data_IF_206819495937
#
_entry.id   IF_206819495937
#
_cell.length_a   1.000
_cell.length_b   1.000
_cell.length_c   1.000
_cell.angle_alpha   90.00
_cell.angle_beta   90.00
_cell.angle_gamma   90.00
#
_symmetry.space_group_name_H-M   'P 1'
#
loop_
_entity.id
_entity.type
_entity.pdbx_description
1 polymer ?
#
# COMPACT_ATOMS: atom_id res chain seq x y z
N UNK A 1 -18.93 26.75 -6.48
CA UNK A 1 -18.97 25.37 -6.04
C UNK A 1 -18.02 25.67 -4.71
N UNK A 2 -18.00 25.37 -3.56
CA UNK A 2 -17.31 25.42 -2.98
C UNK A 2 -16.61 24.22 -3.67
N UNK A 3 -15.10 24.29 -3.13
CA UNK A 3 -13.93 23.39 -3.88
C UNK A 3 -13.76 22.04 -2.78
N UNK A 4 -14.02 21.02 -3.37
CA UNK A 4 -14.05 19.65 -2.87
C UNK A 4 -12.91 19.51 -2.57
N UNK A 5 -12.75 18.60 -1.04
CA UNK A 5 -11.67 18.95 -0.57
C UNK A 5 -11.41 17.06 0.21
N UNK A 6 -10.24 16.38 -0.95
CA UNK A 6 -10.11 15.12 -0.88
C UNK A 6 -8.97 15.11 0.09
N UNK A 7 -9.34 14.09 1.05
CA UNK A 7 -8.35 13.37 2.17
C UNK A 7 -8.53 12.00 2.57
N UNK A 8 -8.79 10.83 1.22
CA UNK A 8 -8.96 9.76 1.55
C UNK A 8 -7.70 9.29 0.15
N UNK A 9 -6.61 10.08 0.47
CA UNK A 9 -5.36 9.40 -0.53
C UNK A 9 -4.93 8.39 -0.49
N UNK A 10 -4.70 7.70 1.05
CA UNK A 10 -4.73 6.42 1.35
C UNK A 10 -5.40 5.03 0.44
N UNK A 11 -7.04 5.34 0.43
CA UNK A 11 -7.26 4.66 -0.59
C UNK A 11 -7.49 4.86 -1.70
N UNK A 12 -7.31 5.48 -2.36
CA UNK A 12 -6.48 5.70 -3.31
C UNK A 12 -6.18 6.96 -4.15
N UNK A 13 -4.88 7.77 -4.67
CA UNK A 13 -4.88 9.08 -4.74
C UNK A 13 -6.01 9.82 -5.83
N UNK A 14 -6.67 10.93 -5.76
CA UNK A 14 -7.00 11.91 -6.42
C UNK A 14 -6.66 13.13 -6.51
N UNK A 15 -6.96 13.82 -7.46
CA UNK A 15 -6.72 13.59 -8.69
C UNK A 15 -5.78 12.90 -9.19
N UNK A 16 -5.15 12.57 -10.14
CA UNK A 16 -4.35 11.74 -10.93
C UNK A 16 -3.36 12.72 -11.93
N UNK A 17 -1.84 13.12 -12.03
CA UNK A 17 -1.30 13.80 -13.01
C UNK A 17 -1.85 13.84 -14.35
N UNK A 18 -1.93 14.62 -14.90
CA UNK A 18 -2.78 14.92 -16.12
C UNK A 18 -2.10 13.91 -17.25
N UNK A 19 -0.52 13.62 -16.78
CA UNK A 19 0.13 12.94 -18.30
C UNK A 19 -0.79 11.33 -17.72
N UNK A 20 -1.17 11.31 -16.66
CA UNK A 20 -1.72 9.79 -16.85
C UNK A 20 -3.25 9.36 -17.43
N UNK A 21 -3.64 10.39 -17.32
CA UNK A 21 -5.25 10.58 -18.31
C UNK A 21 -4.68 10.16 -20.04
N UNK A 22 -3.69 11.20 -20.05
CA UNK A 22 -3.07 11.00 -21.39
C UNK A 22 -2.47 9.99 -22.28
N UNK A 23 -1.66 9.42 -21.42
CA UNK A 23 -0.60 7.99 -21.81
C UNK A 23 -1.47 7.14 -21.63
N UNK A 24 -2.66 6.66 -21.07
CA UNK A 24 -4.16 5.73 -20.62
C UNK A 24 -4.78 6.01 -22.45
N UNK A 25 -5.11 7.12 -22.34
CA UNK A 25 -5.63 7.36 -24.02
C UNK A 25 -5.33 7.39 -25.13
N UNK A 26 -4.05 8.07 -24.66
CA UNK A 26 -2.88 7.59 -26.16
C UNK A 26 -2.63 6.29 -26.41
N UNK A 27 -2.47 5.35 -25.34
CA UNK A 27 -2.38 3.43 -25.37
C UNK A 27 -3.67 2.97 -26.74
N UNK A 28 -4.65 3.55 -25.45
CA UNK A 28 -5.96 3.62 -26.50
C UNK A 28 -6.35 3.51 -27.68
N UNK A 29 -6.06 4.81 -28.23
CA UNK A 29 -6.35 5.31 -29.73
C UNK A 29 -5.35 4.94 -30.64
N UNK A 30 -3.95 4.53 -29.87
CA UNK A 30 -2.90 4.62 -31.26
C UNK A 30 -2.02 3.16 -30.91
N UNK A 31 -2.26 2.09 -29.82
CA UNK A 31 -1.70 0.66 -29.36
C UNK A 31 -2.45 0.18 -28.70
N UNK A 32 -3.67 0.10 -28.81
CA UNK A 32 -4.44 -1.03 -28.17
C UNK A 32 -4.51 -2.42 -28.65
N UNK A 33 -3.50 -2.76 -29.02
CA UNK A 33 -3.73 -4.34 -29.22
C UNK A 33 -2.68 -5.71 -28.13
N UNK A 34 -3.08 -6.64 -28.39
CA UNK A 34 -2.36 -7.35 -27.39
C UNK A 34 -0.49 -7.51 -26.85
N UNK A 35 0.06 -6.96 -26.12
CA UNK A 35 1.17 -7.75 -26.11
C UNK A 35 1.79 -9.13 -26.24
N UNK A 36 2.96 -9.14 -27.05
CA UNK A 36 3.22 -10.63 -26.97
C UNK A 36 2.64 -11.70 -27.47
N UNK A 37 1.53 -11.73 -28.23
CA UNK A 37 1.10 -12.52 -28.95
C UNK A 37 0.75 -12.85 -30.18
N UNK A 38 1.48 -11.64 -30.76
CA UNK A 38 1.54 -11.53 -32.50
C UNK A 38 2.77 -10.58 -33.00
N UNK A 39 2.93 -11.09 -34.12
CA UNK A 39 4.43 -10.51 -34.74
C UNK A 39 3.78 -8.64 -35.38
N UNK A 40 3.34 -8.30 -35.29
CA UNK A 40 2.45 -6.92 -36.06
C UNK A 40 2.86 -5.74 -34.92
N UNK A 41 3.30 -4.96 -35.48
CA UNK A 41 3.73 -3.50 -34.65
C UNK A 41 2.79 -3.69 -33.49
N UNK A 42 1.96 -3.01 -33.98
CA UNK A 42 0.85 -3.21 -32.42
C UNK A 42 0.88 -4.16 -31.37
N UNK A 43 1.19 -5.22 -31.41
CA UNK A 43 1.76 -5.88 -30.73
C UNK A 43 2.95 -5.79 -29.98
N UNK A 44 4.24 -5.51 -30.84
CA UNK A 44 5.29 -4.52 -30.32
C UNK A 44 5.30 -3.61 -29.57
N UNK A 45 4.52 -2.62 -30.35
CA UNK A 45 4.62 -1.22 -29.24
C UNK A 45 3.51 -1.78 -27.96
N UNK A 46 2.71 -2.10 -28.15
CA UNK A 46 2.13 -2.76 -26.66
C UNK A 46 2.86 -3.58 -25.85
N UNK A 47 3.75 -4.59 -26.00
CA UNK A 47 4.88 -5.12 -25.66
C UNK A 47 6.00 -4.36 -24.89
N UNK A 48 6.43 -2.74 -25.76
CA UNK A 48 7.51 -2.13 -25.39
C UNK A 48 6.88 -1.38 -23.96
N UNK A 49 5.48 -1.31 -24.10
CA UNK A 49 5.02 -0.49 -22.63
C UNK A 49 4.79 -1.25 -21.79
N UNK A 50 4.34 -2.28 -21.79
CA UNK A 50 4.58 -3.40 -20.36
C UNK A 50 6.14 -3.65 -20.64
N UNK A 51 7.11 -3.48 -21.05
CA UNK A 51 8.72 -3.33 -20.85
C UNK A 51 8.83 -2.40 -20.00
N UNK A 52 8.88 -1.13 -20.48
CA UNK A 52 8.84 0.01 -19.86
C UNK A 52 8.47 0.36 -18.49
N UNK A 53 7.16 0.00 -18.25
CA UNK A 53 6.63 0.29 -17.24
C UNK A 53 7.32 -1.01 -15.83
N UNK A 54 8.04 -1.88 -16.39
CA UNK A 54 8.57 -2.90 -15.71
C UNK A 54 10.48 -2.05 -15.34
N UNK A 55 10.76 -1.34 -16.41
CA UNK A 55 11.88 -0.45 -16.45
C UNK A 55 12.13 0.57 -14.96
N UNK A 56 11.17 1.14 -15.66
CA UNK A 56 11.14 2.45 -14.77
C UNK A 56 10.82 2.40 -12.98
N UNK A 57 9.80 0.95 -12.94
CA UNK A 57 9.63 0.45 -11.59
C UNK A 57 10.56 -0.07 -11.00
N UNK A 58 11.61 -1.40 -11.67
CA UNK A 58 12.81 -1.67 -11.55
C UNK A 58 13.61 -0.68 -10.60
N UNK A 59 13.80 0.65 -11.73
CA UNK A 59 14.55 1.43 -11.21
C UNK A 59 14.20 2.15 -9.50
N UNK A 60 12.68 2.26 -9.82
CA UNK A 60 12.06 2.67 -8.06
C UNK A 60 12.63 2.19 -6.91
N UNK A 61 12.48 0.82 -6.77
CA UNK A 61 12.64 -0.07 -6.16
C UNK A 61 14.40 -0.78 -6.16
N UNK A 62 14.91 -0.34 -6.89
CA UNK A 62 16.61 -0.76 -7.00
C UNK A 62 16.68 -2.14 -7.21
N UNK A 63 16.38 -3.27 -8.52
CA UNK A 63 16.32 -3.97 -8.90
C UNK A 63 16.97 -4.03 -10.19
N UNK A 64 17.80 -5.11 -10.41
CA UNK A 64 18.86 -4.96 -11.89
C UNK A 64 18.09 -5.98 -12.95
N UNK A 65 17.01 -6.43 -12.35
CA UNK A 65 16.34 -7.32 -13.52
C UNK A 65 15.32 -6.61 -13.95
N UNK A 66 14.72 -6.05 -14.74
CA UNK A 66 12.69 -5.38 -14.83
C UNK A 66 12.40 -6.74 -14.89
N UNK A 67 12.33 -8.21 -15.17
CA UNK A 67 11.78 -9.35 -15.28
C UNK A 67 11.26 -9.31 -13.83
N UNK A 68 11.74 -9.20 -13.15
CA UNK A 68 11.39 -9.80 -11.96
C UNK A 68 10.47 -8.82 -11.31
N UNK A 69 9.67 -7.75 -12.24
CA UNK A 69 8.49 -7.12 -11.31
C UNK A 69 7.56 -7.56 -11.97
N UNK A 70 6.38 -8.44 -11.31
CA UNK A 70 5.64 -9.21 -11.70
C UNK A 70 4.19 -8.61 -11.34
N UNK A 71 3.70 -8.35 -12.49
CA UNK A 71 2.57 -7.39 -12.62
C UNK A 71 1.15 -7.92 -11.79
N UNK A 72 0.41 -7.62 -11.03
CA UNK A 72 -1.00 -7.72 -10.20
C UNK A 72 -1.82 -6.82 -10.38
N UNK A 73 -2.88 -7.25 -10.35
CA UNK A 73 -4.61 -6.15 -10.08
C UNK A 73 -4.12 -5.07 -9.00
N UNK A 74 -3.46 -5.38 -8.30
CA UNK A 74 -3.48 -4.54 -6.95
C UNK A 74 -2.22 -5.57 -5.80
N UNK A 75 -1.94 -4.75 -4.64
CA UNK A 75 -0.84 -5.07 -3.90
C UNK A 75 -1.70 -6.92 -3.38
N UNK A 76 -3.16 -6.99 -2.88
CA UNK A 76 -3.86 -8.02 -2.61
C UNK A 76 -3.55 -9.34 -3.47
N UNK A 77 -3.16 -9.04 -4.52
CA UNK A 77 -2.81 -10.27 -5.35
C UNK A 77 -1.85 -10.51 -5.40
N UNK A 78 -0.53 -9.56 -5.18
CA UNK A 78 0.42 -9.68 -4.82
C UNK A 78 1.52 -10.42 -3.82
N UNK A 79 0.44 -9.90 -2.89
CA UNK A 79 1.10 -10.00 -1.39
C UNK A 79 -0.20 -11.89 -1.18
N UNK A 80 -0.90 -12.18 -1.81
CA UNK A 80 -0.89 -13.75 -1.64
C UNK A 80 -0.44 -14.61 -2.81
N UNK A 81 -0.23 -13.73 -3.79
CA UNK A 81 1.34 -14.67 -4.31
C UNK A 81 2.22 -14.71 -3.48
N UNK A 82 3.01 -13.94 -3.02
CA UNK A 82 3.97 -13.58 -2.16
C UNK A 82 3.65 -15.05 -0.84
N UNK A 83 2.60 -14.65 -0.13
CA UNK A 83 2.02 -15.88 1.25
C UNK A 83 1.97 -17.02 0.52
N UNK A 84 0.80 -17.27 -0.19
CA UNK A 84 0.69 -18.73 -0.89
C UNK A 84 1.64 -19.63 -1.56
N UNK A 85 2.45 -18.76 -2.63
CA UNK A 85 3.45 -19.18 -3.28
C UNK A 85 4.93 -19.90 -2.19
N UNK A 86 5.18 -19.18 -1.15
CA UNK A 86 5.82 -19.37 -0.52
C UNK A 86 5.74 -20.38 1.11
N UNK A 87 4.72 -20.42 1.22
CA UNK A 87 4.40 -21.19 2.56
C UNK A 87 3.52 -22.35 2.24
N UNK A 88 3.83 -23.43 2.98
CA UNK A 88 3.22 -25.04 3.23
C UNK A 88 3.08 -25.31 4.57
N UNK A 89 2.28 -26.28 4.75
CA UNK A 89 2.33 -26.75 6.19
C UNK A 89 2.97 -26.89 6.58
N UNK A 90 3.55 -26.76 8.06
CA UNK A 90 4.69 -26.94 8.85
C UNK A 90 5.94 -25.84 8.89
N UNK A 91 5.56 -25.22 8.44
CA UNK A 91 6.12 -23.41 8.20
C UNK A 91 5.36 -22.29 8.77
N UNK A 92 6.62 -21.82 9.55
CA UNK A 92 6.38 -20.81 10.40
C UNK A 92 6.82 -19.58 9.54
N UNK A 93 5.23 -18.32 9.64
CA UNK A 93 5.55 -17.17 9.24
C UNK A 93 5.43 -16.32 10.71
N UNK A 94 5.91 -15.22 10.32
CA UNK A 94 5.59 -13.87 11.42
C UNK A 94 5.21 -13.11 10.95
N UNK A 95 4.26 -12.30 11.68
CA UNK A 95 3.79 -11.11 10.61
C UNK A 95 3.98 -9.45 12.19
N UNK A 96 3.25 -8.50 11.93
CA UNK A 96 2.56 -8.05 12.91
C UNK A 96 1.42 -7.49 13.72
N UNK A 97 0.96 -6.96 14.50
CA UNK A 97 -0.29 -6.33 14.55
C UNK A 97 -0.91 -5.37 13.76
N UNK A 98 -0.21 -4.86 13.06
CA UNK A 98 -0.50 -3.36 12.32
C UNK A 98 -1.12 -4.02 10.98
N UNK A 99 -0.87 -5.14 10.12
CA UNK A 99 -1.77 -5.66 9.16
C UNK A 99 -2.72 -5.17 8.76
N UNK A 100 -2.64 -4.85 7.03
CA UNK A 100 -3.58 -5.32 6.57
C UNK A 100 -4.37 -6.49 6.25
N UNK A 101 -5.77 -6.79 5.99
CA UNK A 101 -6.38 -8.14 5.66
C UNK A 101 -6.00 -8.65 4.38
N UNK A 102 -4.99 -8.10 3.56
CA UNK A 102 -4.46 -8.44 2.55
C UNK A 102 -2.95 -9.45 3.03
N UNK A 103 -3.00 -9.00 4.55
CA UNK A 103 -1.33 -9.99 4.86
C UNK A 103 -2.74 -10.96 6.06
N UNK A 104 -3.53 -10.51 6.41
CA UNK A 104 -3.98 -11.48 7.56
C UNK A 104 -4.86 -12.08 7.28
N UNK A 105 -5.79 -12.35 5.89
CA UNK A 105 -6.87 -12.66 5.30
C UNK A 105 -6.11 -14.49 5.09
N UNK A 106 -5.11 -14.36 4.07
CA UNK A 106 -4.54 -15.44 2.96
C UNK A 106 -3.61 -16.10 4.70
N UNK A 107 -2.76 -15.29 6.01
CA UNK A 107 -1.90 -15.71 6.48
C UNK A 107 -3.25 -16.80 7.52
N UNK A 108 -4.49 -16.50 7.92
CA UNK A 108 -5.38 -16.81 8.37
C UNK A 108 -5.87 -18.60 7.72
N UNK A 109 -6.34 -18.39 6.86
CA UNK A 109 -6.65 -19.43 5.58
C UNK A 109 -5.63 -20.38 5.60
N UNK A 110 -4.05 -20.27 5.40
CA UNK A 110 -3.04 -21.11 6.04
C UNK A 110 -2.66 -22.08 7.12
N UNK A 111 -3.05 -20.70 8.03
CA UNK A 111 -3.03 -21.31 9.27
C UNK A 111 -4.40 -22.76 9.66
N UNK A 112 -5.22 -22.76 9.10
CA UNK A 112 -6.10 -23.40 9.22
C UNK A 112 -5.44 -25.01 8.19
N UNK A 113 -4.64 -24.82 7.18
CA UNK A 113 -4.03 -25.46 6.67
C UNK A 113 -2.54 -26.14 7.48
N UNK A 114 -2.07 -26.24 8.45
CA UNK A 114 -1.04 -26.23 9.30
C UNK A 114 0.15 -25.37 8.96
N UNK A 115 -0.34 -23.72 8.60
CA UNK A 115 0.67 -23.14 8.98
C UNK A 115 1.24 -22.60 10.15
N UNK A 116 2.21 -22.47 10.74
CA UNK A 116 1.96 -21.56 12.11
C UNK A 116 2.34 -20.29 12.01
N UNK A 117 1.65 -19.45 12.55
CA UNK A 117 1.46 -17.85 12.72
C UNK A 117 1.73 -17.36 14.00
N UNK A 118 3.05 -16.50 14.16
CA UNK A 118 2.84 -15.58 15.48
C UNK A 118 2.96 -14.02 14.51
N UNK A 119 1.96 -13.64 15.75
CA UNK A 119 1.60 -12.06 15.22
C UNK A 119 2.10 -11.58 16.21
N UNK A 120 2.91 -10.62 15.89
CA UNK A 120 4.20 -9.79 17.21
C UNK A 120 3.41 -8.68 17.06
N UNK A 121 2.81 -8.28 18.31
CA UNK A 121 2.32 -7.17 18.75
C UNK A 121 2.95 -5.88 18.90
N UNK A 122 2.44 -5.02 18.06
CA UNK A 122 2.83 -3.07 18.15
C UNK A 122 2.50 -2.66 19.27
N UNK A 123 2.62 -1.40 19.80
CA UNK A 123 2.82 -0.39 20.71
C UNK A 123 1.23 0.16 20.11
N UNK A 124 0.45 1.11 21.38
CA UNK A 124 -0.52 1.43 21.04
C UNK A 124 -0.10 2.67 19.84
N UNK A 125 0.63 3.15 19.60
CA UNK A 125 1.32 3.95 19.01
C UNK A 125 1.99 3.75 17.31
N UNK A 126 1.56 2.03 17.31
CA UNK A 126 1.61 0.97 16.10
C UNK A 126 3.33 0.74 15.35
N UNK A 127 4.14 0.68 16.45
CA UNK A 127 5.47 0.78 16.69
C UNK A 127 5.48 -0.62 17.36
N UNK A 128 6.69 -1.74 16.08
CA UNK A 128 6.83 -2.85 16.05
C UNK A 128 8.60 -2.69 16.71
N UNK A 129 8.79 -3.29 17.58
CA UNK A 129 9.93 -3.46 18.54
C UNK A 129 10.76 -4.69 17.85
N UNK A 130 11.82 -4.22 16.77
CA UNK A 130 12.38 -5.64 16.20
C UNK A 130 12.79 -6.74 16.90
N UNK A 131 13.57 -6.37 18.30
CA UNK A 131 13.89 -7.63 19.04
C UNK A 131 12.77 -7.91 19.44
N UNK A 132 11.59 -7.89 19.58
CA UNK A 132 10.41 -8.28 19.66
C UNK A 132 9.88 -9.44 18.40
N UNK A 133 10.44 -9.03 17.30
CA UNK A 133 9.94 -9.79 16.35
C UNK A 133 11.30 -10.69 15.99
N UNK A 134 12.47 -10.85 16.68
CA UNK A 134 13.60 -11.41 16.27
C UNK A 134 13.49 -12.89 17.39
N UNK A 135 13.14 -12.70 18.29
CA UNK A 135 12.66 -13.50 19.36
C UNK A 135 11.79 -14.75 19.31
N UNK A 136 10.81 -14.31 18.26
CA UNK A 136 9.36 -15.21 17.55
C UNK A 136 10.19 -15.82 16.88
N UNK A 137 11.19 -15.84 16.28
CA UNK A 137 11.89 -16.38 15.46
C UNK A 137 12.28 -17.95 15.30
N UNK A 138 11.97 -18.88 15.10
CA UNK A 138 11.66 -20.46 15.42
C UNK A 138 12.48 -21.36 14.21
N UNK A 139 12.92 -22.84 14.07
CA UNK A 139 13.96 -23.28 13.17
C UNK A 139 12.88 -23.35 12.29
N UNK A 140 11.83 -23.29 12.07
CA UNK A 140 10.95 -23.68 10.93
C UNK A 140 10.64 -22.63 10.41
N UNK A 141 10.78 -21.22 10.97
CA UNK A 141 10.10 -19.46 9.95
C UNK A 141 10.89 -19.39 8.73
N UNK A 142 10.05 -19.40 7.70
CA UNK A 142 9.78 -19.50 6.40
C UNK A 142 10.13 -17.93 5.89
N UNK A 143 9.24 -17.41 6.40
CA UNK A 143 8.76 -15.89 5.82
C UNK A 143 8.16 -14.99 7.45
N UNK A 144 8.90 -14.27 7.14
CA UNK A 144 8.39 -12.95 7.74
C UNK A 144 8.01 -11.84 6.89
N UNK A 145 6.83 -11.10 6.96
CA UNK A 145 5.77 -10.62 6.45
C UNK A 145 4.86 -9.26 7.28
N UNK A 146 5.51 -7.88 6.64
CA UNK A 146 5.12 -6.83 7.34
C UNK A 146 4.80 -6.14 5.94
N UNK A 147 3.70 -4.93 6.59
CA UNK A 147 3.35 -3.54 5.97
C UNK A 147 4.86 -2.91 6.46
N UNK A 148 5.29 -1.66 5.52
CA UNK A 148 5.65 -0.76 5.80
C UNK A 148 5.30 0.46 6.76
N UNK A 149 4.17 0.67 6.11
CA UNK A 149 3.15 1.66 6.78
C UNK A 149 1.97 1.03 6.63
N UNK A 150 1.69 1.48 8.08
CA UNK A 150 0.28 1.34 8.77
C UNK A 150 -0.93 1.87 7.54
N UNK A 151 -1.65 1.18 7.36
CA UNK A 151 -3.04 2.19 6.45
C UNK A 151 -3.99 3.14 7.54
N UNK A 152 -3.96 2.65 8.76
CA UNK A 152 -4.70 2.83 9.78
C UNK A 152 -4.17 4.82 10.09
N UNK A 153 -3.23 4.55 10.80
CA UNK A 153 -2.58 5.55 11.58
C UNK A 153 -0.97 5.87 11.00
N UNK A 154 -0.54 5.73 9.61
CA UNK A 154 0.35 5.92 8.91
C UNK A 154 2.27 5.68 9.62
N UNK A 155 2.05 5.10 11.07
CA UNK A 155 3.36 4.84 11.54
C UNK A 155 4.12 3.90 10.92
N UNK A 156 5.18 4.15 10.65
CA UNK A 156 6.12 3.51 9.85
C UNK A 156 6.69 2.34 10.64
N UNK A 157 7.11 0.83 10.25
CA UNK A 157 7.77 0.09 10.84
C UNK A 157 9.44 0.06 10.13
N UNK A 158 10.12 -0.84 11.27
CA UNK A 158 11.58 -0.56 11.04
C UNK A 158 11.92 -1.89 10.06
N UNK A 159 11.58 -1.77 8.54
CA UNK A 159 11.59 -2.45 7.35
C UNK A 159 13.26 -3.06 6.73
N UNK A 160 14.12 -1.81 6.99
CA UNK A 160 15.92 -1.95 6.84
C UNK A 160 16.19 -3.07 8.41
N UNK A 161 15.84 -2.79 9.55
CA UNK A 161 16.36 -3.46 10.41
C UNK A 161 15.82 -4.96 10.28
N UNK A 162 14.44 -4.84 10.37
CA UNK A 162 14.06 -6.42 10.05
C UNK A 162 14.62 -7.09 9.37
N UNK A 163 15.00 -6.63 7.72
CA UNK A 163 15.14 -6.77 6.83
C UNK A 163 16.75 -7.72 7.21
N UNK A 164 17.65 -6.98 7.67
CA UNK A 164 19.09 -7.56 8.23
C UNK A 164 18.84 -8.35 9.47
N UNK A 165 17.94 -8.76 10.18
CA UNK A 165 17.66 -9.59 10.79
C UNK A 165 17.15 -11.00 10.11
N UNK A 166 15.92 -11.23 9.28
CA UNK A 166 15.86 -11.68 8.50
C UNK A 166 17.45 -12.55 7.78
N UNK A 167 18.26 -12.01 6.95
CA UNK A 167 18.96 -11.92 6.55
C UNK A 167 19.93 -12.71 7.68
N UNK A 168 20.12 -12.79 8.60
CA UNK A 168 20.90 -13.04 9.61
C UNK A 168 20.55 -14.44 9.95
N UNK A 169 19.15 -14.94 9.94
CA UNK A 169 18.71 -16.04 10.29
C UNK A 169 17.81 -16.59 8.59
N UNK A 170 18.20 -16.18 7.79
CA UNK A 170 18.02 -16.84 6.62
C UNK A 170 16.96 -16.87 6.48
N UNK A 171 15.33 -16.34 6.66
CA UNK A 171 14.65 -16.05 6.52
C UNK A 171 13.98 -15.25 6.02
N UNK A 172 13.06 -16.04 5.10
CA UNK A 172 12.15 -14.47 3.56
C UNK A 172 11.74 -13.66 4.44
N UNK A 173 12.31 -12.24 3.61
CA UNK A 173 11.54 -10.92 3.91
C UNK A 173 10.39 -10.44 2.86
N UNK A 174 8.81 -10.21 2.82
CA UNK A 174 8.37 -9.58 2.25
C UNK A 174 7.75 -8.09 2.64
N UNK A 175 7.52 -7.21 2.33
CA UNK A 175 7.18 -6.34 2.34
C UNK A 175 6.31 -5.60 1.87
N UNK A 176 4.63 -4.85 2.36
CA UNK A 176 3.55 -4.36 1.97
C UNK A 176 3.55 -3.16 1.79
N UNK A 177 4.38 -2.79 0.51
CA UNK A 177 4.54 -1.27 0.04
C UNK A 177 3.11 0.16 0.00
N UNK A 178 2.34 -1.33 0.10
CA UNK A 178 1.10 -0.60 -0.47
C UNK A 178 1.04 1.01 -0.09
N UNK A 179 1.24 1.84 0.64
CA UNK A 179 1.55 3.25 1.57
C UNK A 179 2.55 3.78 1.59
N UNK A 180 3.96 3.24 0.88
CA UNK A 180 5.37 4.00 1.22
C UNK A 180 5.81 4.19 -0.50
N UNK A 181 5.45 2.73 -1.30
CA UNK A 181 5.77 2.71 -2.72
C UNK A 181 5.16 4.46 -3.48
N UNK A 182 5.99 5.18 -4.10
CA UNK A 182 5.93 7.11 -4.54
C UNK A 182 6.68 8.08 -3.85
N UNK A 183 6.21 7.40 -2.16
CA UNK A 183 6.20 8.59 -1.21
C UNK A 183 7.14 8.46 -0.43
N UNK A 184 7.92 7.09 0.36
CA UNK A 184 9.00 6.91 1.23
C UNK A 184 9.72 6.17 0.24
N UNK A 185 11.45 6.71 0.32
CA UNK A 185 12.53 5.52 -0.24
C UNK A 185 12.90 3.80 -0.26
N UNK A 186 12.38 3.45 -0.99
CA UNK A 186 12.32 2.11 -0.64
C UNK A 186 13.60 1.54 -1.71
N UNK A 187 15.00 1.00 -1.27
CA UNK A 187 15.65 -0.04 -1.67
C UNK A 187 15.71 -1.22 -1.32
N UNK A 188 15.09 -2.36 -2.31
CA UNK A 188 15.24 -3.75 -2.00
C UNK A 188 16.48 -4.47 -1.79
N UNK A 189 17.73 -3.85 -2.18
CA UNK A 189 19.13 -4.34 -1.74
C UNK A 189 19.49 -3.89 -0.54
N UNK A 190 19.23 -2.44 -0.45
CA UNK A 190 19.94 -1.80 0.60
C UNK A 190 19.06 -2.29 1.99
N UNK A 191 17.77 -3.06 1.94
CA UNK A 191 16.90 -3.01 3.32
C UNK A 191 16.51 -4.73 3.01
N UNK A 192 17.44 -5.36 2.42
CA UNK A 192 17.30 -6.82 2.47
C UNK A 192 15.97 -7.55 2.53
N UNK A 193 15.15 -6.94 1.38
CA UNK A 193 14.15 -7.16 1.26
C UNK A 193 14.28 -8.17 -0.53
N UNK A 194 13.55 -9.25 0.60
CA UNK A 194 13.22 -10.28 -0.99
C UNK A 194 11.92 -10.49 -1.84
N UNK A 195 10.90 -9.63 -1.18
CA UNK A 195 9.11 -9.76 -1.82
C UNK A 195 8.80 -8.28 -1.38
N UNK A 196 8.56 -7.63 -2.66
CA UNK A 196 7.60 -6.27 -2.26
C UNK A 196 6.38 -6.09 -3.20
N UNK A 197 5.29 -5.87 -2.34
CA UNK A 197 4.18 -5.88 -2.77
C UNK A 197 3.88 -4.41 -2.86
N UNK A 198 3.43 -4.02 -4.26
CA UNK A 198 2.62 -2.58 -4.37
C UNK A 198 1.86 -2.69 -4.79
N UNK A 199 1.09 -1.82 -4.65
CA UNK A 199 -0.50 -1.13 -5.65
C UNK A 199 0.54 0.34 -6.80
N UNK A 200 -0.75 -0.16 -8.01
CA UNK A 200 -0.63 1.73 -8.82
C UNK A 200 -1.33 2.88 -8.69
N UNK A 201 -2.29 2.51 -7.82
CA UNK A 201 -3.33 3.42 -7.46
C UNK A 201 -3.30 4.61 -6.91
N UNK A 202 -2.54 4.24 -5.65
CA UNK A 202 -1.89 5.36 -4.50
C UNK A 202 -0.91 6.14 -4.89
N UNK A 203 0.32 6.12 -4.28
CA UNK A 203 1.09 7.25 -4.07
C UNK A 203 2.42 7.30 -5.48
N UNK A 204 2.07 5.94 -6.36
CA UNK A 204 2.63 5.60 -7.58
C UNK A 204 1.56 6.33 -8.27
N UNK A 205 0.62 6.73 -8.40
CA UNK A 205 -0.10 7.85 -9.34
C UNK A 205 -1.08 6.98 -10.19
N UNK A 206 -0.95 5.77 -10.38
CA UNK A 206 -1.19 5.16 -11.41
C UNK A 206 -2.61 4.60 -11.11
N UNK A 207 -3.47 4.40 -12.09
CA UNK A 207 -4.96 3.74 -12.37
C UNK A 207 -5.24 2.83 -11.28
N UNK A 208 -6.59 2.54 -10.60
CA UNK A 208 -6.98 1.41 -10.14
C UNK A 208 -6.68 -0.18 -10.92
N UNK A 209 -6.35 -0.90 -10.71
CA UNK A 209 -6.13 -2.16 -11.54
C UNK A 209 -5.10 -2.56 -11.69
N UNK A 210 -3.72 -1.63 -11.10
CA UNK A 210 -2.47 -2.03 -11.12
C UNK A 210 -1.56 -2.17 -9.82
N UNK A 211 -0.73 -2.63 -9.93
CA UNK A 211 0.04 -3.09 -8.89
C UNK A 211 1.12 -4.64 -9.49
N UNK A 212 1.65 -5.19 -8.30
CA UNK A 212 3.06 -6.03 -8.74
C UNK A 212 3.39 -6.61 -7.28
N UNK A 213 4.35 -7.51 -7.80
CA UNK A 213 5.45 -8.12 -7.04
C UNK A 213 6.95 -8.17 -7.55
N UNK A 214 7.66 -7.46 -6.42
CA UNK A 214 8.66 -7.65 -6.94
C UNK A 214 9.32 -8.79 -6.07
N UNK A 215 10.03 -9.68 -6.93
CA UNK A 215 10.96 -10.87 -6.79
C UNK A 215 12.51 -11.23 -6.81
N UNK A 216 12.96 -10.89 -5.54
CA UNK A 216 14.76 -11.35 -5.16
C UNK A 216 15.41 -12.40 -6.09
N UNK A 217 16.17 -11.97 -6.47
CA UNK A 217 17.05 -12.76 -7.33
C UNK A 217 16.99 -14.42 -6.55
N UNK A 218 16.83 -15.64 -7.13
CA UNK A 218 16.70 -17.02 -6.60
C UNK A 218 15.42 -17.24 -6.01
N UNK A 219 14.27 -16.54 -6.31
CA UNK A 219 13.28 -16.82 -5.44
C UNK A 219 12.00 -17.25 -6.46
N UNK A 220 12.62 -17.13 -7.79
CA UNK A 220 11.71 -17.86 -8.94
C UNK A 220 11.59 -19.30 -8.96
N UNK A 221 12.79 -19.61 -8.28
CA UNK A 221 12.90 -21.47 -7.89
C UNK A 221 11.93 -21.88 -6.73
N UNK A 222 11.17 -21.11 -6.14
CA UNK A 222 10.97 -20.90 -4.75
C UNK A 222 9.54 -20.46 -4.96
N UNK A 223 9.02 -19.90 -5.56
CA UNK A 223 7.48 -18.94 -5.49
C UNK A 223 6.65 -20.38 -6.58
N UNK A 224 6.05 -20.46 -5.62
CA UNK A 224 4.87 -21.41 -6.97
C UNK A 224 3.98 -20.29 -7.46
N UNK A 225 3.20 -20.32 -9.04
CA UNK A 225 2.45 -19.67 -9.10
C UNK A 225 1.25 -20.07 -8.76
N UNK A 226 0.00 -18.55 -8.40
CA UNK A 226 -0.80 -18.75 -8.02
C UNK A 226 -2.29 -19.21 -9.10
N UNK A 227 -1.66 -18.42 -10.22
CA UNK A 227 -2.42 -18.63 -11.12
C UNK A 227 -1.92 -18.92 -12.71
N UNK A 228 -2.24 -20.13 -13.14
CA UNK A 228 -1.81 -20.83 -14.61
C UNK A 228 -2.85 -20.88 -15.61
N UNK A 229 -2.40 -20.60 -17.01
CA UNK A 229 -3.21 -20.14 -18.04
C UNK A 229 -2.13 -19.64 -19.52
N UNK A 230 -2.46 -19.55 -20.35
CA UNK A 230 -1.52 -18.83 -21.67
C UNK A 230 -1.09 -17.20 -21.32
N UNK A 231 -0.08 -17.68 -21.58
CA UNK A 231 1.20 -16.37 -21.17
C UNK A 231 1.61 -15.55 -22.67
N UNK A 232 1.26 -16.66 -23.72
CA UNK A 232 1.58 -15.85 -25.29
C UNK A 232 2.97 -16.45 -25.87
N UNK A 233 3.72 -17.50 -25.16
CA UNK A 233 4.87 -18.30 -24.74
C UNK A 233 4.54 -19.41 -24.90
N UNK A 234 5.86 -20.55 -25.47
CA UNK A 234 5.38 -21.82 -25.38
C UNK A 234 4.38 -22.37 -25.35
N UNK A 235 3.26 -21.88 -26.47
CA UNK A 235 1.73 -22.62 -26.80
C UNK A 235 2.04 -23.69 -27.44
N UNK A 236 3.12 -24.77 -27.39
CA UNK A 236 2.53 -26.20 -27.95
C UNK A 236 2.75 -26.82 -26.59
N UNK A 237 3.30 -26.09 -25.34
CA UNK A 237 3.46 -27.16 -24.35
C UNK A 237 1.97 -26.08 -23.61
N UNK A 238 1.98 -28.19 -22.53
CA UNK A 238 0.13 -27.34 -21.53
C UNK A 238 0.77 -27.72 -20.40
N UNK A 239 1.86 -27.01 -20.12
CA UNK A 239 2.97 -26.80 -18.98
C UNK A 239 3.25 -25.23 -18.86
N UNK A 240 2.99 -24.80 -17.31
CA UNK A 240 3.66 -23.67 -17.41
C UNK A 240 4.71 -23.51 -17.50
N UNK A 241 4.97 -22.03 -18.37
CA UNK A 241 6.42 -21.64 -18.45
C UNK A 241 7.12 -21.44 -16.99
N UNK A 242 8.27 -21.95 -16.76
CA UNK A 242 9.75 -21.67 -16.02
C UNK A 242 10.53 -20.91 -16.04
N UNK A 243 10.11 -19.38 -16.70
CA UNK A 243 10.80 -18.69 -16.57
C UNK A 243 9.90 -17.35 -16.47
N UNK A 244 10.64 -15.87 -16.44
CA UNK A 244 9.93 -14.90 -15.98
C UNK A 244 10.13 -13.66 -17.10
N UNK A 245 9.09 -13.33 -16.65
CA UNK A 245 7.63 -13.13 -15.97
C UNK A 245 6.54 -14.09 -16.62
N UNK A 246 6.95 -14.91 -17.13
CA UNK A 246 5.30 -15.71 -17.90
C UNK A 246 5.24 -16.72 -16.93
N UNK A 247 5.94 -17.22 -16.04
CA UNK A 247 6.01 -18.31 -14.46
C UNK A 247 4.40 -17.45 -13.74
N UNK A 248 4.48 -16.15 -13.90
CA UNK A 248 3.36 -15.48 -12.52
C UNK A 248 2.20 -14.91 -13.59
N UNK A 249 2.59 -14.30 -14.76
CA UNK A 249 1.60 -13.66 -15.55
C UNK A 249 1.09 -14.30 -16.65
N UNK A 250 -0.32 -14.77 -16.24
CA UNK A 250 -1.38 -15.89 -17.08
C UNK A 250 -2.00 -14.78 -17.71
N UNK A 251 -2.96 -14.84 -18.65
CA UNK A 251 -4.07 -14.22 -19.54
C UNK A 251 -3.45 -12.71 -19.82
N UNK A 252 -4.00 -12.01 -20.38
CA UNK A 252 -4.22 -10.46 -21.57
C UNK A 252 -3.32 -9.63 -20.01
N UNK A 253 -2.33 -8.92 -20.09
CA UNK A 253 -2.02 -8.12 -19.12
C UNK A 253 -2.96 -6.48 -19.07
N UNK A 254 -3.10 -5.62 -18.15
CA UNK A 254 -3.85 -4.30 -18.39
C UNK A 254 -2.86 -3.31 -18.55
N UNK A 255 -2.45 -3.37 -20.18
CA UNK A 255 -1.44 -2.70 -20.58
C UNK A 255 -1.77 -1.17 -20.58
N UNK A 256 -3.78 -0.52 -20.88
CA UNK A 256 -3.38 0.39 -20.07
C UNK A 256 -3.50 1.34 -19.18
N UNK A 257 -3.89 0.05 -17.85
CA UNK A 257 -3.51 0.48 -16.65
C UNK A 257 -1.94 0.70 -16.59
N UNK A 258 -1.13 -0.01 -17.16
CA UNK A 258 0.26 0.05 -17.17
C UNK A 258 0.80 1.11 -17.98
N UNK A 259 0.19 1.82 -19.02
CA UNK A 259 0.57 2.46 -19.70
C UNK A 259 0.66 3.90 -18.57
N UNK A 260 -0.93 4.18 -17.43
CA UNK A 260 -1.22 4.92 -16.66
C UNK A 260 -0.13 4.83 -15.47
N UNK A 261 0.27 3.41 -15.14
CA UNK A 261 0.91 3.27 -14.10
C UNK A 261 2.75 3.81 -14.51
N UNK A 262 3.49 3.82 -15.60
CA UNK A 262 3.76 4.37 -16.11
C UNK A 262 4.51 6.11 -15.68
N UNK A 263 3.54 6.78 -16.28
CA UNK A 263 3.17 7.87 -16.54
C UNK A 263 3.09 8.33 -15.07
N UNK A 264 2.80 7.89 -13.68
CA UNK A 264 2.51 8.14 -12.85
C UNK A 264 3.85 8.13 -12.27
N UNK A 265 4.78 6.65 -12.16
CA UNK A 265 5.96 6.74 -11.80
C UNK A 265 7.27 7.77 -12.47
N UNK A 266 6.76 7.96 -13.06
CA UNK A 266 7.80 9.50 -14.33
C UNK A 266 7.22 10.66 -13.41
N UNK A 267 6.15 10.79 -13.41
CA UNK A 267 5.61 11.70 -12.33
C UNK A 267 6.01 11.37 -11.23
N UNK A 268 6.24 10.77 -10.32
CA UNK A 268 6.87 10.57 -8.69
C UNK A 268 8.34 11.25 -9.19
N UNK A 269 9.40 10.56 -10.45
CA UNK A 269 10.78 10.68 -10.63
C UNK A 269 10.48 12.54 -10.83
N UNK A 270 9.89 12.87 -11.70
CA UNK A 270 10.19 14.40 -11.87
C UNK A 270 10.15 15.33 -10.66
N UNK A 271 8.72 14.72 -9.65
CA UNK A 271 8.67 15.77 -8.60
C UNK A 271 10.00 15.12 -7.39
N UNK A 272 10.40 14.12 -7.82
CA UNK A 272 11.49 13.72 -6.49
C UNK A 272 10.53 12.95 -5.48
N UNK A 273 10.88 12.08 -4.83
CA UNK A 273 10.52 11.56 -3.45
C UNK A 273 10.33 12.23 -2.37
N UNK A 274 11.50 12.89 -1.87
CA UNK A 274 11.96 13.53 -0.59
C UNK A 274 10.58 14.50 -0.84
N UNK A 275 10.98 15.51 -2.17
CA UNK A 275 9.64 16.48 -2.13
C UNK A 275 8.57 16.18 -2.24
N UNK A 276 8.38 15.07 -2.40
CA UNK A 276 6.86 14.43 -2.08
C UNK A 276 6.57 14.35 -0.88
N UNK A 277 7.42 13.49 0.25
CA UNK A 277 7.47 13.19 1.50
C UNK A 277 7.40 13.99 2.33
N UNK A 278 8.24 15.47 2.14
CA UNK A 278 8.61 16.58 2.80
C UNK A 278 7.36 17.44 2.53
N UNK A 279 6.59 17.58 1.33
CA UNK A 279 5.27 18.24 1.02
C UNK A 279 3.99 17.30 2.09
N UNK A 280 4.30 16.15 2.04
CA UNK A 280 3.05 15.35 2.99
C UNK A 280 3.18 15.83 4.47
N UNK A 281 4.68 15.75 4.63
CA UNK A 281 5.02 16.05 6.30
C UNK A 281 4.44 16.91 6.73
N UNK A 282 4.68 18.56 5.34
CA UNK A 282 4.17 19.77 6.10
C UNK A 282 2.28 19.67 6.33
N UNK A 283 2.16 19.28 5.71
CA UNK A 283 0.59 19.19 5.52
C UNK A 283 0.04 17.96 6.92
N UNK A 284 0.59 17.23 7.00
CA UNK A 284 0.77 15.89 8.19
C UNK A 284 0.89 17.01 9.54
N UNK A 285 1.97 17.80 9.77
CA UNK A 285 2.52 18.73 10.71
C UNK A 285 1.04 19.40 10.90
N UNK A 286 1.02 20.03 10.39
CA UNK A 286 -0.20 21.02 10.62
C UNK A 286 -1.44 20.33 10.48
N UNK A 287 -2.18 18.82 10.20
CA UNK A 287 -3.42 18.46 10.65
C UNK A 287 -2.80 18.16 12.69
N UNK A 288 -1.63 17.02 12.55
CA UNK A 288 -1.57 16.60 13.82
C UNK A 288 -1.45 17.69 14.87
N UNK A 289 -0.47 19.14 14.59
CA UNK A 289 -0.79 20.19 15.73
C UNK A 289 -1.99 20.43 15.66
N UNK A 290 -3.02 21.11 14.49
CA UNK A 290 -4.35 21.63 14.56
C UNK A 290 -5.12 20.51 15.03
N UNK A 291 -5.43 18.99 15.28
CA UNK A 291 -6.03 18.47 15.73
C UNK A 291 -5.56 18.48 17.14
N UNK A 292 -4.17 18.07 17.67
CA UNK A 292 -4.29 18.10 18.80
C UNK A 292 -4.69 19.37 20.10
N UNK A 293 -4.87 20.41 19.40
CA UNK A 293 -5.64 21.72 19.99
C UNK A 293 -6.71 21.55 20.08
N UNK A 294 -7.98 20.99 18.97
CA UNK A 294 -9.45 20.75 19.76
C UNK A 294 -9.63 19.99 20.63
N UNK A 295 -10.42 20.51 21.73
CA UNK A 295 -10.75 19.71 22.49
C UNK A 295 -11.92 18.64 22.52
N UNK A 296 -12.12 17.64 23.27
CA UNK A 296 -12.77 16.12 22.35
C UNK A 296 -12.05 15.51 20.99
N UNK A 297 -11.50 15.75 20.81
CA UNK A 297 -10.87 14.82 19.63
C UNK A 297 -9.61 13.99 19.92
N UNK A 298 -9.72 12.98 19.59
CA UNK A 298 -8.29 12.02 20.21
C UNK A 298 -7.48 11.35 18.57
N UNK A 299 -6.26 11.94 18.91
CA UNK A 299 -5.27 11.69 17.47
C UNK A 299 -4.67 10.18 18.06
N UNK A 300 -4.80 9.03 17.00
CA UNK A 300 -4.20 8.02 17.45
C UNK A 300 -2.84 8.02 16.34
N UNK A 301 -2.01 7.23 16.80
CA UNK A 301 -0.65 6.73 16.12
C UNK A 301 0.62 7.69 16.43
N UNK A 302 1.71 7.91 15.88
CA UNK A 302 2.85 8.30 16.47
C UNK A 302 3.04 10.04 17.27
N UNK A 303 1.99 10.74 16.01
CA UNK A 303 1.95 11.77 16.44
C UNK A 303 3.59 12.68 15.71
N UNK A 304 4.48 12.01 15.03
CA UNK A 304 5.64 12.55 14.73
C UNK A 304 5.85 12.01 13.38
N UNK A 305 5.79 13.43 12.78
CA UNK A 305 5.48 13.20 11.03
C UNK A 305 6.70 12.81 10.38
N UNK A 306 7.62 12.37 11.03
CA UNK A 306 9.31 11.66 10.84
C UNK A 306 8.95 10.16 10.81
N UNK A 307 7.97 9.77 11.28
CA UNK A 307 7.95 7.97 11.95
C UNK A 307 6.19 7.68 10.90
N UNK A 308 6.24 8.60 10.41
CA UNK A 308 4.34 8.22 9.75
C UNK A 308 4.63 8.49 8.61
N UNK A 309 3.88 7.95 7.33
CA UNK A 309 3.29 8.87 6.06
C UNK A 309 2.08 9.47 6.25
N UNK A 310 1.81 10.33 5.27
CA UNK A 310 0.34 10.88 5.51
C UNK A 310 -0.82 10.35 5.47
N UNK A 311 -1.42 9.72 6.98
CA UNK A 311 -2.05 8.55 7.31
C UNK A 311 -2.20 9.16 8.77
N UNK A 312 -3.74 9.46 9.06
CA UNK A 312 -3.82 9.82 10.61
C UNK A 312 -5.41 9.61 10.81
N UNK A 313 -5.67 8.80 12.36
CA UNK A 313 -6.86 8.73 12.64
C UNK A 313 -7.16 9.43 13.60
N UNK A 314 -8.59 9.91 13.25
CA UNK A 314 -9.12 10.33 14.97
C UNK A 314 -10.20 9.82 14.85
N UNK A 315 -11.02 10.46 16.26
CA UNK A 315 -12.12 10.00 16.81
C UNK A 315 -12.71 11.43 17.69
N UNK A 316 -13.67 11.53 17.56
CA UNK A 316 -14.31 12.78 18.47
C UNK A 316 -15.40 12.17 19.51
N UNK A 317 -14.92 12.46 20.74
CA UNK A 317 -16.34 11.85 21.91
C UNK A 317 -17.64 12.57 21.53
N UNK A 318 -18.58 11.32 21.69
CA UNK A 318 -19.73 11.76 21.75
C UNK A 318 -19.97 11.28 20.20
N UNK A 319 -19.72 10.93 18.87
CA UNK A 319 -19.73 10.81 17.70
C UNK A 319 -19.39 9.26 17.22
N UNK A 320 -19.50 8.54 16.54
CA UNK A 320 -18.87 7.71 15.84
C UNK A 320 -18.33 8.35 14.69
N UNK A 321 -17.51 7.63 14.33
CA UNK A 321 -16.57 7.59 13.07
C UNK A 321 -17.57 7.69 11.92
N UNK A 322 -18.95 7.52 11.66
CA UNK A 322 -19.17 7.18 10.79
C UNK A 322 -20.06 8.64 9.97
N UNK A 323 -20.95 9.03 11.65
CA UNK A 323 -21.03 9.83 11.68
C UNK A 323 -20.14 11.71 11.50
N UNK A 324 -19.42 11.52 12.19
CA UNK A 324 -17.86 12.17 11.96
C UNK A 324 -17.33 12.58 10.67
N UNK A 325 -17.71 11.58 9.57
CA UNK A 325 -17.67 11.21 8.09
C UNK A 325 -18.53 11.77 7.08
N UNK A 326 -20.05 11.88 7.91
CA UNK A 326 -20.90 12.05 7.09
C UNK A 326 -20.89 13.55 7.55
N UNK A 327 -20.88 14.23 9.14
CA UNK A 327 -20.73 15.71 8.42
C UNK A 327 -19.70 16.65 7.71
N UNK A 328 -18.69 15.43 7.79
CA UNK A 328 -17.53 16.33 6.86
C UNK A 328 -17.59 16.33 5.57
N UNK A 329 -18.32 14.81 4.93
CA UNK A 329 -18.78 15.09 3.77
C UNK A 329 -20.28 15.82 3.88
N UNK A 330 -21.25 16.22 3.53
CA UNK A 330 -22.53 16.68 3.48
C UNK A 330 -22.27 18.05 4.13
N UNK A 331 -21.75 18.65 5.16
CA UNK A 331 -21.56 20.27 5.81
C UNK A 331 -20.46 21.12 5.24
N UNK A 332 -19.22 20.09 4.73
CA UNK A 332 -17.69 21.11 4.42
C UNK A 332 -17.47 20.40 3.42
N UNK A 333 -18.46 19.33 2.64
CA UNK A 333 -17.16 18.67 1.65
C UNK A 333 -16.05 18.43 1.18
N UNK A 334 -15.99 17.73 2.66
CA UNK A 334 -14.61 16.98 3.32
C UNK A 334 -14.74 15.84 2.68
N UNK A 335 -14.18 14.71 2.35
CA UNK A 335 -13.81 13.59 2.02
C UNK A 335 -12.99 12.79 2.52
N UNK A 336 -13.58 11.68 3.31
CA UNK A 336 -12.26 11.27 4.28
C UNK A 336 -13.10 9.41 4.70
N UNK A 337 -12.09 8.23 5.09
CA UNK A 337 -12.68 7.25 5.46
C UNK A 337 -12.67 7.04 6.68
N UNK A 338 -14.05 6.67 7.52
CA UNK A 338 -14.79 6.66 8.69
C UNK A 338 -14.46 4.43 8.79
N UNK A 339 -14.26 4.20 10.17
CA UNK A 339 -13.90 3.06 10.37
C UNK A 339 -13.37 1.83 10.55
N UNK A 340 -13.09 0.35 10.04
CA UNK A 340 -11.79 -0.34 10.36
C UNK A 340 -10.54 -0.31 9.39
N UNK A 341 -10.88 0.29 8.25
CA UNK A 341 -10.13 0.56 6.95
C UNK A 341 -8.92 -0.52 6.77
N UNK A 342 -10.41 -1.80 6.69
CA UNK A 342 -9.65 -3.13 6.67
C UNK A 342 -8.16 -3.45 7.07
N UNK A 343 -8.30 -2.90 8.30
CA UNK A 343 -7.41 -3.58 9.32
C UNK A 343 -7.83 -3.58 10.88
N UNK A 344 -8.52 -5.10 10.80
CA UNK A 344 -9.06 -5.07 12.35
C UNK A 344 -7.92 -5.47 13.49
N UNK A 345 -7.41 -6.02 12.97
CA UNK A 345 -6.07 -5.67 14.17
C UNK A 345 -4.87 -4.91 14.75
N UNK A 346 -5.16 -3.89 13.72
CA UNK A 346 -4.05 -2.93 14.10
C UNK A 346 -5.28 -2.22 15.06
N UNK A 347 -6.65 -2.26 14.74
CA UNK A 347 -7.40 -1.58 15.82
C UNK A 347 -7.61 -1.90 16.75
N UNK A 348 -7.99 -3.11 17.13
CA UNK A 348 -7.41 -4.07 18.55
C UNK A 348 -6.15 -3.84 19.19
N UNK A 349 -5.24 -3.28 18.36
CA UNK A 349 -3.83 -3.42 18.95
C UNK A 349 -3.87 -1.52 19.84
N UNK A 350 -4.70 -0.29 18.47
CA UNK A 350 -4.21 0.78 18.90
C UNK A 350 -5.96 1.35 19.78
N UNK A 351 -7.05 0.25 20.37
CA UNK A 351 -7.80 0.40 21.15
C UNK A 351 -8.89 1.02 20.55
N UNK A 352 -9.09 0.96 19.41
CA UNK A 352 -10.48 1.56 18.56
C UNK A 352 -11.14 0.82 17.93
N UNK A 353 -10.88 -0.41 18.20
CA UNK A 353 -12.01 -2.04 17.69
C UNK A 353 -13.17 -1.96 18.68
N UNK A 354 -14.57 -2.22 18.43
CA UNK A 354 -14.95 -2.53 16.99
C UNK A 354 -15.46 -1.06 16.06
N UNK A 355 -15.76 -0.05 16.94
CA UNK A 355 -16.06 1.14 16.64
C UNK A 355 -15.11 1.79 15.00
N UNK A 356 -13.81 1.70 15.05
CA UNK A 356 -12.63 2.18 14.27
C UNK A 356 -12.49 3.93 14.49
N UNK A 357 -11.87 4.57 13.51
CA UNK A 357 -11.39 5.80 13.32
C UNK A 357 -11.80 6.43 11.87
N UNK A 358 -11.85 7.82 12.06
CA UNK A 358 -12.13 8.90 11.14
C UNK A 358 -10.64 8.72 10.56
N UNK A 359 -10.20 8.11 9.41
CA UNK A 359 -8.77 8.54 9.05
C UNK A 359 -8.94 9.58 7.86
N UNK A 360 -7.86 10.48 8.01
CA UNK A 360 -7.50 11.81 7.15
C UNK A 360 -6.28 11.23 6.48
N UNK A 361 -6.30 11.79 5.10
CA UNK A 361 -5.03 11.21 4.81
C UNK A 361 -5.31 11.83 3.60
N UNK A 362 -3.95 13.18 3.48
CA UNK A 362 -3.93 14.23 2.21
C UNK A 362 -2.72 13.68 1.44
N UNK A 363 -2.71 14.28 0.17
CA UNK A 363 -1.80 14.01 -0.77
C UNK A 363 -1.45 15.21 -1.74
N UNK A 364 -0.26 14.88 -2.23
CA UNK A 364 0.59 15.49 -3.24
C UNK A 364 -0.20 16.84 -3.77
N UNK A 365 -1.60 16.80 -3.90
CA UNK A 365 -2.38 17.77 -4.21
C UNK A 365 -3.37 18.57 -3.11
N UNK A 366 -3.27 17.90 -2.00
CA UNK A 366 -3.69 18.67 -0.90
C UNK A 366 -3.18 20.22 -0.44
N UNK A 367 -4.15 21.12 -0.37
CA UNK A 367 -3.16 22.54 0.11
C UNK A 367 -3.19 22.59 1.64
N UNK A 368 -2.59 23.33 1.98
CA UNK A 368 -2.52 24.31 3.04
C UNK A 368 -4.10 24.84 3.43
N UNK A 369 -4.86 25.32 2.51
CA UNK A 369 -5.97 25.98 2.97
C UNK A 369 -7.00 24.75 2.99
N UNK A 370 -6.62 23.56 2.37
CA UNK A 370 -7.78 22.43 2.64
C UNK A 370 -7.24 21.56 3.93
N UNK A 371 -6.54 22.06 4.70
CA UNK A 371 -5.78 21.52 6.01
C UNK A 371 -6.35 22.44 6.62
N UNK A 372 -6.82 23.46 7.17
CA UNK A 372 -7.05 24.80 7.77
C UNK A 372 -8.72 24.84 7.56
N UNK A 373 -9.39 24.72 6.35
CA UNK A 373 -10.89 24.37 6.25
C UNK A 373 -10.98 22.82 7.07
N UNK A 374 -10.25 22.01 6.97
CA UNK A 374 -10.59 20.58 7.77
C UNK A 374 -10.75 20.54 9.49
N UNK A 375 -9.67 21.04 9.73
CA UNK A 375 -9.23 21.46 10.97
C UNK A 375 -10.22 22.49 11.62
N UNK A 376 -10.99 23.50 10.67
CA UNK A 376 -11.98 24.98 11.20
C UNK A 376 -13.55 23.62 11.06
N UNK A 377 -13.70 22.58 10.46
CA UNK A 377 -14.74 21.84 10.34
C UNK A 377 -14.63 20.69 11.44
N UNK A 378 -13.83 20.05 11.98
CA UNK A 378 -13.70 19.11 12.73
C UNK A 378 -13.65 19.92 14.29
N UNK A 379 -13.10 21.30 14.48
CA UNK A 379 -13.80 21.99 15.75
C UNK A 379 -14.96 22.28 15.56
N UNK A 380 -15.50 23.08 15.01
CA UNK A 380 -16.96 22.98 14.49
C UNK A 380 -18.21 21.96 14.70
N UNK A 381 -17.91 20.79 14.79
CA UNK A 381 -18.24 19.19 14.88
C UNK A 381 -18.20 18.90 16.14
N UNK A 382 -17.16 19.02 16.76
CA UNK A 382 -16.42 18.76 17.99
C UNK A 382 -17.78 19.78 19.31
N UNK A 383 -17.10 20.56 18.91
CA UNK A 383 -17.85 21.87 19.78
C UNK A 383 -19.59 21.78 19.54
N UNK A 384 -20.26 21.30 18.55
CA UNK A 384 -21.79 20.67 18.65
C UNK A 384 -21.78 19.43 19.25
N UNK A 385 -21.28 18.63 19.60
CA UNK A 385 -21.68 17.60 20.73
C UNK A 385 -21.90 18.31 22.07
N UNK A 386 -21.23 19.41 22.44
CA UNK A 386 -20.85 19.55 23.55
C UNK A 386 -22.20 20.53 24.10
N UNK A 387 -22.97 20.80 22.85
CA UNK A 387 -24.23 21.94 23.09
C UNK A 387 -25.16 20.83 22.94
N UNK A 388 -25.48 20.12 22.40
CA UNK A 388 -26.45 18.57 22.35
C UNK A 388 -26.55 18.05 23.85
N UNK A 389 -25.38 17.59 24.53
CA UNK A 389 -25.71 17.26 25.71
C UNK A 389 -26.11 17.86 27.15
N UNK A 390 -26.60 19.10 26.99
CA UNK A 390 -27.07 20.28 27.93
C UNK A 390 -28.48 20.25 27.75
N UNK A 391 -29.18 19.50 26.91
CA UNK A 391 -30.69 19.69 26.82
C UNK A 391 -31.48 18.23 27.89
N UNK A 392 -30.92 17.42 28.37
CA UNK A 392 -31.31 16.27 28.69
C UNK A 392 -31.41 16.32 30.11
#
# INVERSE_FOLDING_TARGET
>A
MKSLIYLDNAATSWPKPEAVYQAMENFMRHAGASPGRSGHRLSIDAGRVVYEAREILALLFNLDDPLRIIFTKNATEALNLAICGVLHPGDHVITSSMEHNSVMRPLRALEEEGVELTVVRCSAQGFLDPADLESAIKANTRLIILNHASNVVGTLLPVAEIGSIARRHNVLFCVDAAQTAGVYPIDMKAMDIDLLAFTGHKSLFGPPGTGGLCIGKGLEDILVPMIRGGTGSHSESEYQPNFLPDKYESGTPNTVGLAGLTAGVQFVFSQGIDNLRMSEEKLTRNLIEGIQAIPNVTLYGSGDVRKQVAVLSINIAGLSSSEVAMHLDEDYDIMCRPGLQCAPVAHKTLGTFPSGTVRLSPGHFSTEDNIKTTLDAIAKIAAGVDRGGSNE
#
